data_IF_977721576581
#
_entry.id   IF_977721576581
#
_cell.length_a   1.000
_cell.length_b   1.000
_cell.length_c   1.000
_cell.angle_alpha   90.00
_cell.angle_beta   90.00
_cell.angle_gamma   90.00
#
_symmetry.space_group_name_H-M   'P 1'
#
loop_
_entity.id
_entity.type
_entity.pdbx_description
1 polymer ?
#
# COMPACT_ATOMS: atom_id res chain seq x y z
N UNK A 1 8.55 -23.30 1.52
CA UNK A 1 8.04 -22.65 2.35
C UNK A 1 6.61 -22.53 2.26
N UNK A 2 5.54 -22.09 3.61
CA UNK A 2 4.21 -22.71 3.51
C UNK A 2 3.44 -21.62 2.33
N UNK A 3 2.88 -22.93 1.51
CA UNK A 3 2.04 -22.21 0.35
C UNK A 3 1.34 -21.05 0.97
N UNK A 4 0.97 -19.49 0.05
CA UNK A 4 0.16 -18.79 0.58
C UNK A 4 -1.13 -18.38 -0.55
N UNK A 5 -1.94 -17.91 0.33
CA UNK A 5 -3.84 -17.29 -0.12
C UNK A 5 -3.45 -15.39 -0.09
N UNK A 6 -3.39 -14.96 -0.95
CA UNK A 6 -3.42 -13.00 -0.99
C UNK A 6 -4.11 -12.43 -1.53
N UNK A 7 -4.62 -11.78 -0.81
CA UNK A 7 -5.74 -10.68 -0.97
C UNK A 7 -4.96 -9.45 -0.72
N UNK A 8 -5.03 -8.54 -2.41
CA UNK A 8 -4.10 -7.34 -2.57
C UNK A 8 -5.33 -6.56 -2.77
N UNK A 9 -6.07 -5.16 -1.97
CA UNK A 9 -6.40 -4.33 -2.11
C UNK A 9 -6.10 -3.13 -2.80
N UNK A 10 -5.84 -2.57 -4.16
CA UNK A 10 -5.58 -1.81 -4.74
C UNK A 10 -4.71 -2.29 -6.18
N UNK A 11 -5.41 -3.79 -6.57
CA UNK A 11 -4.47 -4.36 -6.91
C UNK A 11 -4.19 -3.92 -8.42
N UNK A 12 -4.99 -2.43 -9.16
CA UNK A 12 -4.91 -1.93 -10.50
C UNK A 12 -4.08 -0.75 -9.96
N UNK A 13 -3.33 -0.85 -9.43
CA UNK A 13 -2.21 0.68 -8.77
C UNK A 13 -0.81 0.09 -9.25
N UNK A 14 0.12 1.04 -8.82
CA UNK A 14 1.33 0.67 -8.96
C UNK A 14 1.99 -0.81 -8.52
N UNK A 15 2.54 -0.58 -7.64
CA UNK A 15 2.24 -2.19 -6.73
C UNK A 15 1.55 -3.21 -6.74
N UNK A 16 0.26 -2.92 -6.79
CA UNK A 16 -0.73 -3.99 -6.89
C UNK A 16 -0.66 -4.55 -7.99
N UNK A 17 -0.23 -4.25 -9.23
CA UNK A 17 -0.23 -5.01 -10.51
C UNK A 17 1.11 -5.79 -10.09
N UNK A 18 2.32 -5.39 -9.36
CA UNK A 18 3.61 -5.76 -9.35
C UNK A 18 3.60 -7.27 -8.94
N UNK A 19 2.65 -6.43 -7.27
CA UNK A 19 2.01 -8.09 -6.83
C UNK A 19 1.78 -9.12 -7.45
N UNK A 20 0.62 -8.85 -8.50
CA UNK A 20 -0.59 -10.07 -8.86
C UNK A 20 1.04 -10.44 -9.98
N UNK A 21 1.43 -9.82 -10.32
CA UNK A 21 2.15 -10.33 -11.68
C UNK A 21 2.94 -11.26 -11.03
N UNK A 22 4.44 -10.79 -9.46
CA UNK A 22 5.11 -11.83 -9.65
C UNK A 22 4.30 -12.98 -8.46
N UNK A 23 3.26 -12.25 -7.55
CA UNK A 23 2.48 -13.57 -6.38
C UNK A 23 2.90 -15.36 -7.35
N UNK A 24 2.51 -15.39 -8.20
CA UNK A 24 2.51 -16.92 -9.11
C UNK A 24 4.28 -17.83 -8.64
N UNK A 25 4.60 -16.91 -8.90
CA UNK A 25 6.21 -17.63 -8.92
C UNK A 25 6.60 -17.40 -6.98
N UNK A 26 5.98 -16.88 -6.03
CA UNK A 26 6.15 -17.48 -4.69
C UNK A 26 4.70 -17.92 -3.75
N UNK A 27 4.07 -18.09 -4.25
CA UNK A 27 2.50 -18.47 -3.27
C UNK A 27 2.85 -19.96 -3.05
N UNK A 28 3.33 -20.78 -4.10
CA UNK A 28 3.83 -22.59 -3.99
C UNK A 28 2.59 -22.85 -5.01
N UNK A 29 2.79 -24.25 -5.15
CA UNK A 29 1.71 -24.82 -5.82
C UNK A 29 0.15 -24.33 -5.89
N UNK A 30 -0.20 -24.84 -4.69
CA UNK A 30 -1.68 -24.71 -4.62
C UNK A 30 -1.75 -22.86 -3.85
N UNK A 31 -1.26 -22.21 -3.78
CA UNK A 31 -1.11 -20.78 -3.53
C UNK A 31 -1.64 -19.85 -4.61
N UNK A 32 -2.84 -19.09 -4.40
CA UNK A 32 -3.42 -17.74 -5.20
C UNK A 32 -3.21 -16.85 -4.91
N UNK A 33 -3.58 -15.53 -5.81
CA UNK A 33 -3.61 -14.20 -5.48
C UNK A 33 -5.04 -13.66 -6.11
N UNK A 34 -5.46 -13.11 -4.90
CA UNK A 34 -6.88 -11.90 -5.76
C UNK A 34 -6.28 -10.51 -5.54
N UNK A 35 -6.62 -9.97 -6.60
CA UNK A 35 -6.19 -8.51 -6.42
C UNK A 35 -6.94 -7.50 -7.33
N UNK A 36 -7.85 -6.95 -6.52
CA UNK A 36 -9.21 -6.26 -7.00
C UNK A 36 -8.78 -4.69 -6.95
N UNK A 37 -9.18 -4.00 -7.53
CA UNK A 37 -9.17 -2.84 -7.89
C UNK A 37 -10.47 -2.04 -6.84
N UNK A 38 -10.55 -0.77 -6.95
CA UNK A 38 -11.13 0.18 -6.01
C UNK A 38 -12.75 -0.28 -6.50
N UNK A 39 -12.83 -0.86 -8.03
CA UNK A 39 -14.45 -0.64 -8.19
C UNK A 39 -14.91 -2.33 -7.69
N UNK A 40 -13.93 -3.24 -7.47
CA UNK A 40 -14.35 -4.42 -7.37
C UNK A 40 -14.36 -4.51 -5.63
N UNK A 41 -13.19 -3.75 -5.13
CA UNK A 41 -12.71 -3.68 -3.42
C UNK A 41 -12.68 -2.58 -3.26
N UNK A 42 -13.78 -1.67 -2.48
CA UNK A 42 -14.08 -0.09 -1.83
C UNK A 42 -13.88 -0.82 -0.57
N UNK A 43 -12.14 -0.31 0.00
CA UNK A 43 -11.81 -0.44 1.20
C UNK A 43 -12.49 0.65 2.15
N UNK A 44 -13.27 1.52 1.53
CA UNK A 44 -14.04 2.60 2.27
C UNK A 44 -15.69 1.96 2.62
N UNK A 45 -15.67 0.69 2.01
CA UNK A 45 -17.18 -0.27 2.94
C UNK A 45 -16.80 -1.42 3.68
N UNK A 46 -17.00 -1.00 4.80
CA UNK A 46 -16.64 -2.22 5.98
C UNK A 46 -17.18 -3.38 6.00
N UNK A 47 -18.14 -3.91 5.19
CA UNK A 47 -18.87 -4.66 5.00
C UNK A 47 -18.63 -5.61 3.77
N UNK A 48 -18.27 -4.96 2.26
CA UNK A 48 -16.73 -5.30 1.75
C UNK A 48 -15.85 -5.95 1.95
N UNK A 49 -15.22 -5.57 2.60
CA UNK A 49 -14.03 -5.71 3.09
C UNK A 49 -14.19 -6.80 4.32
N UNK A 50 -14.98 -6.52 5.11
CA UNK A 50 -15.50 -7.98 5.60
C UNK A 50 -15.58 -9.63 4.76
N UNK A 51 -16.15 -8.94 4.25
CA UNK A 51 -16.88 -10.39 3.27
C UNK A 51 -15.79 -10.73 2.34
N UNK A 52 -14.68 -9.38 2.10
CA UNK A 52 -13.50 -10.26 1.12
C UNK A 52 -12.43 -10.76 1.60
N UNK A 53 -12.21 -10.41 2.84
CA UNK A 53 -11.40 -11.02 4.18
C UNK A 53 -11.73 -12.43 4.74
N UNK A 54 -13.28 -12.73 4.97
CA UNK A 54 -13.65 -13.42 5.32
C UNK A 54 -13.44 -14.65 3.82
N UNK A 55 -14.00 -14.73 2.79
CA UNK A 55 -13.61 -14.83 1.73
C UNK A 55 -11.87 -15.95 0.89
N UNK A 56 -11.33 -14.79 1.32
CA UNK A 56 -10.05 -15.56 1.72
C UNK A 56 -9.44 -16.15 2.82
N UNK A 57 -10.01 -16.02 3.95
CA UNK A 57 -9.90 -17.30 4.87
C UNK A 57 -10.37 -18.12 4.57
N UNK A 58 -11.58 -18.65 4.02
CA UNK A 58 -12.27 -19.74 3.78
C UNK A 58 -11.88 -20.70 2.49
N UNK A 59 -11.06 -19.74 1.62
CA UNK A 59 -10.76 -20.09 0.65
C UNK A 59 -9.13 -20.72 0.96
N UNK A 60 -8.24 -20.38 1.73
CA UNK A 60 -7.23 -20.40 2.18
C UNK A 60 -7.23 -21.88 3.11
N UNK A 61 -8.19 -22.10 4.04
CA UNK A 61 -8.54 -23.27 4.83
C UNK A 61 -9.09 -24.23 4.06
N UNK A 62 -10.09 -24.17 2.60
CA UNK A 62 -10.55 -25.60 2.03
C UNK A 62 -8.84 -25.90 1.22
N UNK A 63 -7.82 -25.11 0.77
CA UNK A 63 -6.77 -25.14 -0.16
C UNK A 63 -5.76 -25.69 0.80
N UNK A 64 -5.64 -25.52 2.20
CA UNK A 64 -5.02 -25.82 2.99
C UNK A 64 -3.19 -25.01 3.59
N UNK A 65 -3.69 -23.60 2.29
CA UNK A 65 -2.65 -22.60 2.55
C UNK A 65 -2.83 -21.49 3.84
N UNK A 66 -1.73 -20.59 3.55
CA UNK A 66 -1.96 -19.86 4.46
C UNK A 66 -2.68 -18.26 3.92
N UNK A 67 -3.55 -17.32 4.56
CA UNK A 67 -4.18 -16.21 3.81
C UNK A 67 -3.70 -15.69 4.55
N UNK A 68 -2.90 -14.32 3.53
CA UNK A 68 -2.41 -12.66 3.42
C UNK A 68 -3.12 -12.04 3.41
N UNK A 69 -3.41 -10.76 4.17
CA UNK A 69 -3.89 -9.34 3.61
C UNK A 69 -2.34 -8.62 3.01
N UNK A 70 -1.99 -8.13 1.90
CA UNK A 70 -1.09 -7.44 1.61
C UNK A 70 -1.59 -5.80 0.98
N UNK A 71 -2.06 -4.80 2.13
CA UNK A 71 -3.04 -3.62 1.54
C UNK A 71 -1.91 -2.55 0.24
N UNK A 72 -2.08 -2.65 -0.91
CA UNK A 72 -1.78 -1.56 -1.42
C UNK A 72 -2.76 -0.35 -1.94
N UNK A 73 -3.47 -0.42 -1.55
CA UNK A 73 -5.08 0.59 -1.74
C UNK A 73 -4.36 2.03 -0.88
N UNK A 74 -4.23 3.46 -1.37
CA UNK A 74 -4.08 4.15 -0.65
C UNK A 74 -4.73 5.31 -1.44
N UNK A 75 -5.10 6.69 -1.02
CA UNK A 75 -5.30 8.10 -1.77
C UNK A 75 -3.94 8.44 -2.24
N UNK A 76 -2.99 8.58 -2.95
CA UNK A 76 -1.78 9.04 -3.18
C UNK A 76 -1.45 10.57 -3.78
N UNK A 77 -2.50 11.19 -4.10
CA UNK A 77 -2.38 12.18 -4.97
C UNK A 77 -2.18 13.18 -3.63
N UNK A 78 -0.53 13.39 -3.23
CA UNK A 78 -0.37 14.62 -2.69
C UNK A 78 -1.02 15.66 -2.14
N UNK A 79 -0.82 16.43 -3.46
CA UNK A 79 -1.33 17.88 -3.59
C UNK A 79 -2.65 18.27 -3.51
N UNK A 80 -3.40 16.66 -3.92
CA UNK A 80 -4.83 16.96 -4.10
C UNK A 80 -5.24 16.58 -2.70
N UNK A 81 -4.81 15.91 -1.68
CA UNK A 81 -5.25 15.62 -0.15
C UNK A 81 -4.89 16.97 0.48
N UNK A 82 -3.94 17.79 0.00
CA UNK A 82 -4.38 19.47 1.20
C UNK A 82 -5.87 20.13 0.74
N UNK A 83 -6.23 19.82 -0.64
CA UNK A 83 -7.82 19.94 -0.68
C UNK A 83 -8.89 19.39 -0.28
N UNK A 84 -8.51 17.96 -0.38
CA UNK A 84 -9.95 16.97 0.72
C UNK A 84 -9.09 16.01 1.53
N UNK A 85 -8.33 16.63 2.64
CA UNK A 85 -7.76 15.84 3.50
C UNK A 85 -9.26 14.50 4.13
N UNK A 86 -10.66 15.12 4.06
CA UNK A 86 -11.09 14.04 4.39
C UNK A 86 -11.62 12.95 3.63
N UNK A 87 -11.80 13.06 2.46
CA UNK A 87 -11.42 12.07 1.57
C UNK A 87 -10.22 10.86 1.77
N UNK A 88 -8.98 11.40 2.01
CA UNK A 88 -7.92 11.06 1.86
C UNK A 88 -7.89 10.43 3.60
N UNK A 89 -7.96 10.82 4.16
CA UNK A 89 -8.38 9.95 5.41
C UNK A 89 -9.21 8.83 5.17
N UNK A 90 -10.53 9.18 5.02
CA UNK A 90 -11.54 8.07 5.16
C UNK A 90 -11.09 6.61 4.03
N UNK A 91 -10.00 6.80 3.09
CA UNK A 91 -9.14 5.96 2.29
C UNK A 91 -8.03 5.21 3.18
N UNK A 92 -7.01 6.49 3.54
CA UNK A 92 -5.96 5.99 4.21
C UNK A 92 -6.03 5.93 5.81
N UNK A 93 -6.98 6.16 6.12
CA UNK A 93 -6.91 5.72 7.66
C UNK A 93 -8.47 5.02 8.24
N UNK A 94 -9.67 4.91 7.87
CA UNK A 94 -10.64 4.70 7.83
C UNK A 94 -10.98 3.19 7.34
N UNK A 95 -10.21 3.22 5.76
CA UNK A 95 -9.81 1.95 5.17
C UNK A 95 -9.06 1.02 5.81
N UNK A 96 -8.00 1.30 5.86
CA UNK A 96 -7.32 0.76 7.04
C UNK A 96 -7.39 0.11 8.11
N UNK A 97 -8.31 0.81 8.60
CA UNK A 97 -8.85 0.06 9.90
C UNK A 97 -9.96 -0.84 10.00
N UNK A 98 -10.62 -0.67 8.55
CA UNK A 98 -11.51 -1.92 8.01
C UNK A 98 -10.46 -3.51 8.05
N UNK A 99 -9.87 -3.16 7.53
CA UNK A 99 -9.17 -4.17 6.99
C UNK A 99 -8.04 -4.76 7.66
N UNK A 100 -8.00 -3.56 9.03
CA UNK A 100 -6.70 -4.22 9.80
C UNK A 100 -8.36 -5.34 11.01
N UNK A 101 -9.13 -4.31 11.45
CA UNK A 101 -10.70 -5.32 11.84
C UNK A 101 -11.01 -6.38 11.37
N UNK A 102 -11.23 -6.64 10.24
CA UNK A 102 -11.65 -8.14 9.46
C UNK A 102 -10.47 -9.07 9.29
N UNK A 103 -9.06 -8.76 9.62
CA UNK A 103 -8.45 -9.40 9.57
C UNK A 103 -7.81 -10.35 10.99
N UNK A 104 -8.13 -9.16 12.04
CA UNK A 104 -8.05 -9.51 13.26
C UNK A 104 -9.40 -10.80 13.61
N UNK A 105 -10.31 -10.07 13.07
CA UNK A 105 -11.58 -11.38 12.85
C UNK A 105 -11.40 -12.72 12.65
N UNK A 106 -10.83 -12.79 11.60
CA UNK A 106 -10.43 -14.00 10.58
C UNK A 106 -9.07 -14.59 11.37
N UNK A 107 -8.00 -13.93 12.19
CA UNK A 107 -6.76 -14.37 12.26
C UNK A 107 -6.12 -14.19 10.96
N UNK A 108 -5.96 -13.76 10.05
CA UNK A 108 -5.02 -13.18 8.98
C UNK A 108 -4.37 -12.11 9.08
N UNK A 109 -2.97 -12.40 8.96
CA UNK A 109 -1.74 -11.72 9.24
C UNK A 109 -2.51 -10.06 7.70
N UNK A 110 -1.53 -8.78 8.25
CA UNK A 110 -2.07 -7.99 7.43
C UNK A 110 -0.47 -7.38 7.33
N UNK A 111 0.00 -7.12 5.91
CA UNK A 111 0.79 -5.76 5.16
C UNK A 111 0.45 -5.06 4.94
N UNK A 112 0.54 -3.96 5.53
CA UNK A 112 0.28 -2.24 5.07
C UNK A 112 1.08 -1.41 4.49
N UNK A 113 0.74 -1.12 3.35
CA UNK A 113 2.19 -0.50 2.50
C UNK A 113 1.66 1.26 3.20
N UNK A 114 3.03 1.61 3.70
CA UNK A 114 2.60 3.26 3.87
C UNK A 114 3.55 4.19 3.69
N UNK A 115 3.88 5.09 3.69
CA UNK A 115 4.98 6.14 2.95
C UNK A 115 6.56 6.95 4.22
N UNK A 116 7.26 7.27 3.30
CA UNK A 116 8.41 8.18 4.43
C UNK A 116 7.59 9.68 4.40
N UNK A 117 6.73 9.95 3.82
CA UNK A 117 6.06 11.32 4.18
C UNK A 117 4.94 11.32 5.45
N UNK A 118 5.39 9.97 6.65
CA UNK A 118 5.22 10.17 7.81
C UNK A 118 5.80 10.86 8.70
N UNK A 119 7.20 11.34 8.30
CA UNK A 119 8.60 11.82 8.75
C UNK A 119 8.05 13.38 8.41
N UNK A 120 9.07 14.32 8.80
CA UNK A 120 8.76 15.56 9.17
C UNK A 120 9.49 16.15 8.00
N UNK A 121 10.51 15.25 7.48
CA UNK A 121 11.14 15.09 6.25
C UNK A 121 12.24 16.66 6.12
N UNK A 122 12.83 16.81 7.45
CA UNK A 122 14.10 17.73 7.64
C UNK A 122 15.60 17.38 8.14
N UNK A 123 15.29 15.52 7.89
CA UNK A 123 16.46 14.94 9.02
C UNK A 123 17.51 15.19 8.03
N UNK A 124 18.66 15.20 8.53
CA UNK A 124 20.59 15.18 7.86
C UNK A 124 21.05 14.06 7.53
N UNK A 125 20.10 12.46 7.83
CA UNK A 125 20.60 11.49 7.76
C UNK A 125 19.09 10.13 7.24
N UNK A 126 19.43 9.46 6.78
CA UNK A 126 18.43 8.50 6.33
C UNK A 126 17.25 8.27 8.12
N UNK A 127 16.39 8.03 7.89
CA UNK A 127 15.08 7.64 8.60
C UNK A 127 15.31 6.14 9.18
N UNK A 128 15.03 5.72 10.09
CA UNK A 128 14.77 4.57 11.10
C UNK A 128 13.66 4.32 11.07
N UNK A 129 13.04 3.17 11.15
CA UNK A 129 11.39 2.60 11.83
C UNK A 129 11.19 3.16 13.04
N UNK A 130 11.82 3.44 13.87
CA UNK A 130 11.80 4.02 14.90
C UNK A 130 11.71 5.29 15.34
N UNK A 131 12.48 6.20 14.31
CA UNK A 131 12.04 7.62 14.54
C UNK A 131 10.64 8.40 14.18
N UNK A 132 10.69 8.95 15.10
CA UNK A 132 9.65 9.67 15.99
C UNK A 132 8.25 10.11 14.36
N UNK A 133 7.29 9.95 13.83
CA UNK A 133 6.39 10.62 12.92
C UNK A 133 6.27 12.16 13.38
N UNK A 134 6.04 13.13 12.20
CA UNK A 134 5.99 13.92 12.68
C UNK A 134 5.47 14.60 11.05
N UNK A 135 4.46 14.16 10.35
CA UNK A 135 4.41 14.46 9.00
C UNK A 135 3.68 15.82 8.79
N UNK A 136 4.03 16.71 7.79
CA UNK A 136 3.82 17.52 7.07
C UNK A 136 2.50 17.95 6.45
N UNK A 137 2.33 16.91 5.77
CA UNK A 137 1.31 16.93 4.79
C UNK A 137 -0.20 16.26 4.74
N UNK A 138 -0.94 16.61 4.52
CA UNK A 138 -2.35 16.15 5.00
C UNK A 138 -2.06 14.68 4.41
N UNK A 139 -1.74 14.03 3.13
CA UNK A 139 -1.13 12.50 3.10
C UNK A 139 -0.19 11.95 3.96
N UNK A 140 0.68 12.79 4.24
CA UNK A 140 1.25 12.19 5.12
C UNK A 140 0.40 12.09 6.70
N UNK A 141 0.04 12.78 7.34
CA UNK A 141 -0.96 12.64 8.40
C UNK A 141 -1.98 11.63 8.39
N UNK A 142 -2.56 11.62 7.05
CA UNK A 142 -3.77 10.68 6.74
C UNK A 142 -3.05 9.22 7.19
N UNK A 143 -2.32 8.78 6.05
CA UNK A 143 -1.19 7.38 6.24
C UNK A 143 -0.75 7.20 7.39
N UNK A 144 -0.41 8.47 8.31
CA UNK A 144 0.35 7.77 9.63
C UNK A 144 -1.02 7.43 10.32
N UNK A 145 -2.07 7.99 10.29
CA UNK A 145 -3.65 7.73 11.30
C UNK A 145 -3.69 6.08 10.91
N UNK A 146 -3.78 5.75 9.35
CA UNK A 146 -3.98 4.45 8.79
C UNK A 146 -2.60 3.41 9.46
N UNK A 147 -1.26 3.87 9.85
CA UNK A 147 -0.58 2.95 10.49
C UNK A 147 -0.79 2.46 11.95
N UNK A 148 -1.10 3.61 12.58
CA UNK A 148 -2.06 3.35 14.13
C UNK A 148 -2.96 2.60 13.99
N UNK A 149 -4.22 2.76 12.92
CA UNK A 149 -4.99 1.78 13.23
C UNK A 149 -4.71 0.33 12.86
N UNK A 150 -3.95 0.18 11.69
CA UNK A 150 -3.38 -1.28 11.96
C UNK A 150 -2.62 -1.62 13.00
N UNK A 151 -1.83 -1.15 13.52
CA UNK A 151 -1.13 -1.64 14.41
C UNK A 151 -1.53 -1.72 15.23
N UNK A 152 -2.66 -0.96 15.95
CA UNK A 152 -3.48 -1.18 17.15
C UNK A 152 -5.09 -2.11 17.00
N UNK A 153 -5.19 -2.10 15.35
CA UNK A 153 -6.60 -3.15 14.93
C UNK A 153 -6.09 -4.78 15.18
N UNK A 154 -4.66 -4.76 15.13
CA UNK A 154 -4.04 -6.83 15.22
C UNK A 154 -3.48 -6.84 15.38
N UNK A 155 -2.83 -7.46 16.19
CA UNK A 155 -0.96 -8.05 16.79
C UNK A 155 -0.28 -8.55 15.59
N UNK A 156 -1.13 -9.44 14.29
CA UNK A 156 -0.54 -9.94 13.32
C UNK A 156 -0.66 -9.03 12.21
N UNK A 157 -0.08 -7.84 12.34
CA UNK A 157 0.33 -6.58 11.11
C UNK A 157 1.85 -5.88 11.27
N UNK A 158 1.91 -5.02 9.81
CA UNK A 158 3.45 -4.94 9.93
C UNK A 158 2.79 -3.79 8.73
N UNK A 159 3.46 -2.72 9.14
CA UNK A 159 3.93 -1.39 8.50
C UNK A 159 5.14 -1.40 7.53
N UNK A 160 4.53 -1.32 6.66
CA UNK A 160 6.11 -1.19 5.35
C UNK A 160 6.36 0.21 5.16
N UNK A 161 7.01 0.93 5.01
CA UNK A 161 6.77 2.46 4.76
C UNK A 161 8.22 2.28 3.15
N UNK A 162 7.69 2.79 2.50
CA UNK A 162 8.10 3.01 1.10
C UNK A 162 8.68 4.49 0.78
N UNK A 163 9.04 5.02 -0.40
CA UNK A 163 9.40 6.00 -1.07
C UNK A 163 9.80 6.20 -2.36
N UNK A 164 8.71 7.25 -3.34
CA UNK A 164 8.92 7.30 -4.31
C UNK A 164 9.24 5.77 -5.48
N UNK A 165 8.00 5.57 -5.55
CA UNK A 165 7.56 4.10 -5.94
C UNK A 165 7.46 4.60 -7.50
N UNK A 166 8.36 3.60 -8.38
CA UNK A 166 7.94 3.92 -9.78
C UNK A 166 8.22 2.37 -10.32
N UNK A 167 7.57 2.15 -11.74
CA UNK A 167 7.32 1.24 -12.31
C UNK A 167 6.79 1.11 -13.58
N UNK A 168 6.55 0.03 -14.19
CA UNK A 168 5.98 -0.50 -15.83
C UNK A 168 4.22 -0.14 -15.52
N UNK A 169 3.90 -0.28 -14.61
CA UNK A 169 2.32 0.32 -14.31
C UNK A 169 2.11 1.33 -13.58
N UNK A 170 0.94 1.95 -14.54
CA UNK A 170 0.70 3.32 -13.55
C UNK A 170 1.31 4.64 -13.60
N UNK A 171 0.73 5.54 -13.35
CA UNK A 171 1.65 7.11 -13.61
C UNK A 171 2.97 7.16 -12.29
N UNK A 172 4.09 7.70 -12.78
CA UNK A 172 4.64 8.10 -11.74
C UNK A 172 6.24 8.93 -12.37
N UNK A 173 6.69 9.81 -11.38
CA UNK A 173 7.74 10.67 -11.87
C UNK A 173 8.29 10.00 -12.99
N UNK A 174 9.30 8.85 -13.30
CA UNK A 174 9.93 8.28 -14.65
C UNK A 174 9.20 8.55 -15.63
N UNK A 175 7.92 8.31 -16.01
CA UNK A 175 7.02 7.99 -16.61
C UNK A 175 6.59 9.44 -17.47
N UNK A 176 6.19 10.34 -16.47
CA UNK A 176 6.06 11.78 -16.35
C UNK A 176 7.52 12.38 -17.02
N UNK A 177 8.33 12.33 -16.42
CA UNK A 177 9.18 12.77 -17.67
C UNK A 177 9.73 12.63 -19.07
N UNK A 178 9.94 11.23 -19.01
CA UNK A 178 10.10 10.44 -20.17
C UNK A 178 9.06 10.75 -21.67
N UNK A 179 7.80 11.13 -21.16
CA UNK A 179 6.55 11.58 -21.61
C UNK A 179 7.00 12.96 -22.03
N UNK A 180 7.22 13.79 -20.92
CA UNK A 180 7.48 15.63 -21.03
C UNK A 180 8.85 15.99 -21.65
N UNK A 181 9.48 15.14 -21.86
CA UNK A 181 11.28 15.25 -22.98
C UNK A 181 10.67 15.09 -24.32
N UNK A 182 10.14 14.50 -24.32
CA UNK A 182 9.22 14.32 -25.97
C UNK A 182 8.43 15.61 -26.25
N UNK A 183 8.43 16.20 -25.13
CA UNK A 183 6.90 17.20 -25.58
C UNK A 183 7.42 18.42 -25.26
N UNK A 184 9.00 18.80 -24.42
CA UNK A 184 9.43 19.94 -24.54
C UNK A 184 10.70 20.13 -24.18
N UNK A 185 11.36 21.26 -24.59
CA UNK A 185 12.95 21.65 -24.91
C UNK A 185 13.29 21.69 -23.00
N UNK A 186 12.95 22.49 -22.30
CA UNK A 186 13.09 22.71 -20.48
C UNK A 186 11.93 21.51 -19.99
N UNK A 187 12.34 21.40 -18.85
CA UNK A 187 11.59 20.79 -17.80
C UNK A 187 12.38 21.53 -16.22
N UNK A 188 11.09 21.74 -15.89
CA UNK A 188 11.71 22.23 -14.48
C UNK A 188 11.18 21.55 -13.09
N UNK A 189 11.89 21.32 -12.25
CA UNK A 189 11.64 19.92 -11.13
C UNK A 189 12.42 20.46 -9.80
N UNK A 190 11.48 20.32 -8.85
CA UNK A 190 12.10 20.71 -7.82
C UNK A 190 13.17 19.85 -7.38
N UNK A 191 14.23 20.67 -6.42
CA UNK A 191 15.81 20.38 -6.18
C UNK A 191 16.14 20.13 -4.82
N UNK A 192 15.09 20.24 -4.25
CA UNK A 192 15.45 20.76 -2.65
C UNK A 192 14.42 19.18 -1.34
N UNK A 193 13.92 18.22 -2.73
CA UNK A 193 13.84 16.99 -2.16
C UNK A 193 14.22 15.98 -2.41
N UNK A 194 14.70 15.12 -1.38
CA UNK A 194 15.66 14.49 -1.28
C UNK A 194 14.96 12.81 -0.75
N UNK A 195 15.01 11.86 -1.08
CA UNK A 195 14.26 10.43 -1.18
C UNK A 195 15.42 9.24 -2.08
N UNK A 196 14.86 8.13 -1.57
CA UNK A 196 15.24 7.42 -2.20
C UNK A 196 14.16 6.39 -3.26
N UNK A 197 14.36 6.38 -4.55
CA UNK A 197 13.79 5.65 -5.93
C UNK A 197 13.24 3.72 -5.08
N UNK A 198 12.00 3.60 -4.80
CA UNK A 198 12.06 2.20 -4.68
C UNK A 198 11.39 1.71 -6.30
N UNK A 199 11.79 1.22 -6.70
CA UNK A 199 11.25 0.04 -7.79
C UNK A 199 9.59 -0.85 -7.50
N UNK A 200 8.86 -0.76 -8.00
CA UNK A 200 7.19 -1.56 -7.47
C UNK A 200 7.77 -2.81 -7.47
N UNK A 201 8.52 -3.24 -8.47
CA UNK A 201 8.69 -5.14 -8.55
C UNK A 201 9.89 -5.36 -7.50
N UNK A 202 10.58 -5.24 -7.06
CA UNK A 202 11.37 -5.30 -6.06
C UNK A 202 10.97 -5.17 -4.86
N UNK A 203 10.11 -3.70 -4.34
CA UNK A 203 9.23 -3.98 -3.45
C UNK A 203 8.27 -5.00 -3.22
N UNK A 204 7.58 -5.28 -4.59
CA UNK A 204 6.44 -6.15 -4.22
C UNK A 204 7.02 -7.66 -4.20
N UNK A 205 8.25 -7.66 -4.73
CA UNK A 205 9.54 -9.05 -4.27
C UNK A 205 9.94 -9.51 -3.01
N UNK A 206 9.91 -8.08 -1.73
CA UNK A 206 10.38 -7.98 -0.48
C UNK A 206 9.03 -8.16 0.56
N UNK A 207 7.78 -8.33 0.08
CA UNK A 207 7.09 -8.10 0.76
C UNK A 207 5.95 -9.41 0.64
#
# INVERSE_FOLDING_TARGET
MPELALLVPGGHGQLGRDLARLAPAHLGDAGFAHAPGSAELDITDADTVRDAVGALAEAARNSGVVPVVVNAAAYTAVDAAEEDEARAHEINAAGAAALAAACAAEAVPLVHVSTDYVFAGDGDRPYEPSDPPAPRSAYGRTKLAGERAVLGGTDRSWVVRTAWVYGAGGGNFVRTMARLERQRDTLSVVSDQVGSPTWSADLAAGL
#
